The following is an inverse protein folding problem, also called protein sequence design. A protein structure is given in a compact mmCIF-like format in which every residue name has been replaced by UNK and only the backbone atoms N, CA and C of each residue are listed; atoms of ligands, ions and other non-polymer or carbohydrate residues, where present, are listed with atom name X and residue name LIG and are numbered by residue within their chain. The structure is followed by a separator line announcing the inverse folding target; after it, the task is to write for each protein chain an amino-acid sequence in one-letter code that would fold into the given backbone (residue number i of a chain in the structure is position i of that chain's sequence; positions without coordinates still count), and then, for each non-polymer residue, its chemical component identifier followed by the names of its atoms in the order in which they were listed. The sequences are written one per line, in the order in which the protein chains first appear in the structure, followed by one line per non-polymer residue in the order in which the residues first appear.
data_IF_364940885279
#
_entry.id   IF_364940885279
#
_cell.length_a   1.000
_cell.length_b   1.000
_cell.length_c   1.000
_cell.angle_alpha   90.00
_cell.angle_beta   90.00
_cell.angle_gamma   90.00
#
_symmetry.space_group_name_H-M   'P 1'
#
loop_
_entity.id
_entity.type
_entity.pdbx_description
1 polymer ?
#
# COMPACT_ATOMS: atom_id res chain seq x y z
N UNK A 1 -1.06 12.05 15.53
CA UNK A 1 0.45 11.39 14.93
C UNK A 1 0.15 10.33 14.68
N UNK A 2 -0.86 9.29 15.36
CA UNK A 2 -1.55 8.24 15.58
C UNK A 2 -1.40 6.97 14.22
N UNK A 3 -2.55 8.00 13.48
CA UNK A 3 -2.34 7.26 11.95
C UNK A 3 -1.52 7.18 10.71
N UNK A 4 -0.84 8.00 11.01
CA UNK A 4 0.59 8.09 9.77
C UNK A 4 1.47 6.79 10.58
N UNK A 5 1.87 6.40 11.87
CA UNK A 5 2.61 5.28 13.01
C UNK A 5 1.57 4.50 12.33
N UNK A 6 -0.03 4.24 11.93
CA UNK A 6 0.09 2.99 11.94
C UNK A 6 0.06 2.32 10.67
N UNK A 7 -0.16 3.56 9.37
CA UNK A 7 -0.31 2.93 7.81
C UNK A 7 1.21 3.51 6.94
N UNK A 8 2.21 4.24 7.77
CA UNK A 8 3.72 4.43 6.88
C UNK A 8 3.54 3.72 5.91
N UNK A 9 3.99 2.35 6.82
CA UNK A 9 4.77 0.87 5.52
C UNK A 9 3.49 0.63 4.25
N UNK A 10 1.96 0.49 4.45
CA UNK A 10 1.05 0.30 3.04
C UNK A 10 1.60 1.49 2.51
N UNK A 11 1.92 2.87 2.94
CA UNK A 11 1.96 3.77 2.01
C UNK A 11 3.15 3.66 1.15
N UNK A 12 4.21 3.16 2.14
CA UNK A 12 5.47 2.90 1.43
C UNK A 12 5.01 1.41 0.32
N UNK A 13 4.51 0.93 0.10
CA UNK A 13 4.54 -0.51 -0.24
C UNK A 13 3.48 0.11 -1.76
N UNK A 14 3.01 0.55 -1.41
CA UNK A 14 1.85 1.48 -2.87
C UNK A 14 2.66 2.40 -3.44
N UNK A 15 3.94 3.12 -2.61
CA UNK A 15 4.82 4.21 -3.16
C UNK A 15 5.59 2.87 -4.53
N UNK A 16 5.93 1.89 -3.70
CA UNK A 16 6.59 0.74 -4.81
C UNK A 16 5.91 0.07 -5.63
N UNK A 17 4.71 -0.53 -5.09
CA UNK A 17 3.92 -0.78 -6.15
C UNK A 17 3.83 0.10 -7.48
N UNK A 18 3.26 1.39 -7.00
CA UNK A 18 2.99 2.27 -8.23
C UNK A 18 4.40 2.35 -9.32
N UNK A 19 5.52 2.76 -8.71
CA UNK A 19 6.48 2.55 -9.61
C UNK A 19 7.08 1.51 -10.34
N UNK A 20 6.53 0.47 -9.85
CA UNK A 20 6.59 -1.22 -10.71
C UNK A 20 5.25 -1.62 -11.68
N UNK A 21 4.47 -0.72 -11.29
CA UNK A 21 3.09 -0.73 -12.62
C UNK A 21 3.90 -0.97 -13.82
N UNK A 22 4.56 -0.26 -14.56
CA UNK A 22 5.23 0.13 -16.17
C UNK A 22 6.10 -1.42 -16.18
N UNK A 23 6.45 -1.85 -15.03
CA UNK A 23 7.67 -2.75 -15.23
C UNK A 23 6.47 -4.67 -15.51
N UNK A 24 7.25 -5.38 -16.05
CA UNK A 24 7.10 -6.90 -16.39
C UNK A 24 7.44 -7.81 -15.16
N UNK A 25 7.09 -7.54 -14.34
CA UNK A 25 7.96 -8.44 -13.32
C UNK A 25 8.70 -8.21 -12.42
N UNK A 26 9.17 -7.07 -12.09
CA UNK A 26 9.77 -6.19 -11.49
C UNK A 26 9.61 -5.20 -10.30
N UNK A 27 10.60 -5.29 -9.76
CA UNK A 27 10.09 -3.56 -8.70
C UNK A 27 11.25 -2.64 -8.23
N UNK A 28 10.50 -1.55 -8.43
CA UNK A 28 11.20 -0.36 -8.70
C UNK A 28 11.10 0.38 -7.04
N UNK A 29 12.20 -0.12 -6.50
CA UNK A 29 12.36 0.43 -5.27
C UNK A 29 12.18 2.11 -5.10
N UNK A 30 13.15 2.49 -5.99
CA UNK A 30 13.83 3.69 -6.11
C UNK A 30 13.80 4.18 -7.61
N UNK A 31 14.40 5.47 -7.88
CA UNK A 31 14.12 5.87 -9.53
C UNK A 31 15.77 5.27 -9.92
N UNK A 32 16.65 4.58 -9.25
CA UNK A 32 17.82 3.76 -9.55
C UNK A 32 18.08 2.48 -9.12
N UNK A 33 17.08 1.90 -8.49
CA UNK A 33 16.75 0.72 -7.83
C UNK A 33 15.54 -0.16 -8.06
N UNK A 34 15.82 -0.88 -9.37
CA UNK A 34 14.97 -1.88 -9.75
C UNK A 34 15.68 -3.35 -9.78
N UNK A 35 14.76 -3.95 -9.33
CA UNK A 35 14.95 -5.78 -8.96
C UNK A 35 14.10 -6.40 -9.61
N UNK A 36 14.76 -7.43 -10.15
CA UNK A 36 13.72 -8.54 -10.58
C UNK A 36 14.12 -9.70 -9.68
N UNK A 37 13.23 -10.77 -9.65
CA UNK A 37 13.18 -11.91 -8.69
C UNK A 37 14.04 -12.34 -8.47
N UNK A 38 15.24 -12.51 -9.07
CA UNK A 38 16.61 -12.60 -8.92
C UNK A 38 17.37 -12.06 -8.02
N UNK A 39 17.39 -10.45 -8.55
CA UNK A 39 17.86 -9.91 -7.57
C UNK A 39 17.27 -9.61 -6.18
N UNK A 40 15.99 -9.58 -6.52
CA UNK A 40 15.40 -9.24 -4.87
C UNK A 40 15.66 -10.33 -4.20
N UNK A 41 15.83 -11.98 -4.17
CA UNK A 41 16.76 -12.61 -3.96
C UNK A 41 18.18 -12.99 -3.55
N UNK A 42 18.83 -12.38 -4.52
CA UNK A 42 20.17 -12.14 -3.91
C UNK A 42 20.23 -10.66 -2.88
N UNK A 43 19.60 -9.95 -2.96
CA UNK A 43 19.50 -8.67 -1.44
C UNK A 43 18.67 -9.46 -0.24
N UNK A 44 18.27 -10.49 -0.28
CA UNK A 44 17.95 -11.32 0.70
C UNK A 44 16.52 -11.14 0.89
N UNK A 45 15.84 -10.32 0.03
CA UNK A 45 14.46 -9.83 -0.23
C UNK A 45 13.33 -10.61 -0.67
N UNK A 46 13.71 -12.11 -0.98
CA UNK A 46 13.04 -12.77 -2.28
C UNK A 46 11.42 -13.35 -1.63
N UNK A 47 11.27 -13.70 -0.42
CA UNK A 47 9.76 -13.72 0.15
C UNK A 47 9.02 -11.99 -0.02
N UNK A 48 9.60 -11.13 0.88
CA UNK A 48 8.91 -9.73 0.18
C UNK A 48 8.56 -9.32 -1.01
N UNK A 49 9.87 -9.77 -2.15
CA UNK A 49 9.73 -9.64 -3.61
C UNK A 49 8.59 -10.42 -4.16
N UNK A 50 8.28 -11.14 -3.94
CA UNK A 50 6.89 -12.52 -3.92
C UNK A 50 6.29 -11.74 -3.53
N UNK A 51 5.87 -11.18 -2.66
CA UNK A 51 4.61 -10.45 -2.03
C UNK A 51 4.01 -9.42 -2.76
N UNK A 52 5.24 -8.77 -2.85
CA UNK A 52 5.18 -7.09 -3.70
C UNK A 52 4.48 -7.29 -5.37
N UNK A 53 4.91 -8.52 -5.72
CA UNK A 53 4.90 -8.58 -7.13
C UNK A 53 3.71 -9.18 -7.70
N UNK A 54 3.09 -9.94 -6.32
CA UNK A 54 1.62 -10.22 -6.03
C UNK A 54 0.53 -9.35 -6.24
N UNK A 55 1.03 -8.11 -5.30
CA UNK A 55 0.22 -6.51 -5.46
C UNK A 55 0.56 -6.00 -6.66
N UNK A 56 1.65 -6.19 -6.69
CA UNK A 56 1.69 -5.03 -8.13
C UNK A 56 0.89 -5.88 -9.66
N UNK A 57 0.47 -7.19 -9.64
CA UNK A 57 0.00 -8.23 -10.82
C UNK A 57 -1.59 -7.83 -10.74
N UNK A 58 -1.77 -7.40 -9.41
CA UNK A 58 -3.26 -7.60 -8.82
C UNK A 58 -3.39 -5.58 -9.85
N UNK A 59 -3.02 -4.75 -9.18
CA UNK A 59 -2.79 -3.22 -9.48
C UNK A 59 -2.79 -3.46 -11.53
N UNK A 60 -1.62 -4.16 -11.80
CA UNK A 60 -1.54 -3.84 -13.32
C UNK A 60 -3.05 -4.74 -14.00
N UNK A 61 -3.41 -5.84 -13.36
CA UNK A 61 -4.63 -6.47 -13.61
C UNK A 61 -5.74 -5.29 -13.70
N UNK A 62 -5.63 -4.44 -12.71
CA UNK A 62 -6.98 -3.60 -12.77
C UNK A 62 -6.39 -1.89 -13.51
N UNK A 63 -5.44 -2.19 -13.97
CA UNK A 63 -5.09 -0.91 -14.98
C UNK A 63 -5.30 0.39 -14.03
N UNK A 64 -4.60 0.36 -12.75
CA UNK A 64 -4.61 0.93 -11.46
C UNK A 64 -4.28 2.79 -12.30
N UNK A 65 -4.91 3.75 -12.24
CA UNK A 65 -4.71 4.75 -12.74
C UNK A 65 -4.35 6.09 -11.69
N UNK A 66 -4.22 7.07 -12.01
CA UNK A 66 -3.28 7.82 -10.42
C UNK A 66 -4.28 7.99 -9.81
N UNK A 67 -5.55 8.49 -10.14
CA UNK A 67 -6.77 9.43 -9.44
C UNK A 67 -7.00 8.29 -8.28
N UNK A 68 -6.72 6.70 -9.15
CA UNK A 68 -7.36 5.61 -8.08
C UNK A 68 -6.85 5.06 -7.59
N UNK A 69 -5.26 5.81 -7.82
CA UNK A 69 -3.73 5.81 -7.25
C UNK A 69 -3.84 6.16 -5.36
N UNK A 70 -4.11 7.50 -5.83
CA UNK A 70 -4.84 8.65 -4.61
C UNK A 70 -5.55 8.06 -3.95
N UNK A 71 -6.75 8.06 -4.17
CA UNK A 71 -8.08 7.55 -3.40
C UNK A 71 -7.63 6.36 -2.60
N UNK A 72 -6.79 5.17 -3.17
CA UNK A 72 -6.42 3.88 -2.32
C UNK A 72 -5.35 4.56 -1.18
N UNK A 73 -4.57 5.68 -1.49
CA UNK A 73 -3.82 6.15 -0.07
C UNK A 73 -4.57 6.24 0.76
N UNK A 74 -5.13 7.38 0.68
CA UNK A 74 -5.95 8.06 0.84
C UNK A 74 -7.28 7.13 2.08
N UNK A 75 -7.56 5.87 1.43
CA UNK A 75 -8.39 4.87 1.90
C UNK A 75 -7.78 4.17 2.48
N UNK A 76 -6.41 3.87 2.44
CA UNK A 76 -5.42 2.94 3.49
C UNK A 76 -5.28 4.25 4.47
N UNK A 77 -5.28 5.38 4.49
CA UNK A 77 -4.74 6.17 5.71
C UNK A 77 -6.43 5.78 6.70
N UNK A 78 -7.42 6.36 6.13
CA UNK A 78 -8.58 6.50 6.32
C UNK A 78 -9.28 4.72 7.37
N UNK A 79 -8.51 3.76 6.97
CA UNK A 79 -8.61 2.76 7.41
C UNK A 79 -7.67 2.37 8.32
N UNK A 80 -7.11 3.16 8.87
CA UNK A 80 -6.14 2.72 10.12
C UNK A 80 -6.92 2.55 10.88
N UNK A 81 -6.22 1.51 11.56
CA UNK A 81 -6.49 0.37 13.08
C UNK A 81 -5.45 1.33 13.94
N UNK A 82 -5.68 2.33 14.00
CA UNK A 82 -5.12 2.72 15.03
C UNK A 82 -5.96 3.15 16.51
N UNK A 83 -5.55 2.76 17.14
CA UNK A 83 -6.09 2.42 18.91
C UNK A 83 -6.18 4.06 19.37
N UNK A 84 -5.93 5.42 19.18
CA UNK A 84 -5.29 6.61 19.62
C UNK A 84 -6.15 7.14 18.62
N UNK A 85 -7.30 7.13 18.34
CA UNK A 85 -8.08 8.04 17.20
C UNK A 85 -9.55 9.01 18.41
N UNK A 86 -9.21 10.68 18.19
CA UNK A 86 -9.60 11.32 19.15
C UNK A 86 -10.54 11.82 18.69
N UNK A 87 -10.80 11.99 17.34
CA UNK A 87 -11.87 12.11 16.68
C UNK A 87 -12.62 10.93 16.10
N UNK A 88 -13.28 9.71 16.54
CA UNK A 88 -13.90 8.58 15.10
C UNK A 88 -14.57 9.11 14.56
N UNK A 89 -15.48 9.81 14.68
CA UNK A 89 -16.66 10.44 13.98
C UNK A 89 -16.22 11.19 12.78
N UNK A 90 -15.32 12.01 12.73
CA UNK A 90 -14.17 12.81 11.92
C UNK A 90 -13.93 11.68 10.85
N UNK A 91 -12.99 10.92 11.39
CA UNK A 91 -12.47 9.56 10.49
C UNK A 91 -13.04 9.18 9.72
N UNK A 92 -14.48 8.89 10.35
CA UNK A 92 -15.69 7.84 9.79
C UNK A 92 -16.16 8.81 8.80
N UNK A 93 -16.08 9.94 9.02
CA UNK A 93 -17.14 10.97 7.97
C UNK A 93 -16.24 10.94 6.86
N UNK A 94 -14.74 11.12 7.17
CA UNK A 94 -13.67 11.07 5.90
C UNK A 94 -13.39 9.65 4.80
N UNK A 95 -13.77 8.46 5.71
CA UNK A 95 -13.93 7.48 5.04
C UNK A 95 -14.97 7.53 4.21
N UNK A 96 -16.44 7.91 4.62
CA UNK A 96 -17.94 7.67 3.48
C UNK A 96 -17.14 8.70 2.61
N UNK A 97 -16.85 9.78 2.35
CA UNK A 97 -16.55 10.64 1.92
C UNK A 97 -15.62 10.30 0.47
N UNK A 98 -14.62 9.29 0.98
CA UNK A 98 -13.46 8.83 0.04
C UNK A 98 -14.07 7.74 -0.27
N UNK A 99 -15.30 7.14 -0.35
CA UNK A 99 -15.84 6.02 -0.65
C UNK A 99 -16.49 6.82 -1.78
N UNK A 100 -17.62 7.60 -1.46
CA UNK A 100 -18.59 7.84 -2.60
C UNK A 100 -17.31 9.06 -3.62
N UNK A 101 -16.63 9.59 -3.49
CA UNK A 101 -15.42 9.89 -4.42
C UNK A 101 -15.21 8.99 -5.26
N UNK A 102 -14.95 7.76 -4.97
CA UNK A 102 -14.25 6.63 -5.54
C UNK A 102 -15.39 6.23 -6.46
N UNK A 103 -16.51 6.32 -5.76
CA UNK A 103 -17.64 5.75 -6.89
C UNK A 103 -18.00 7.06 -7.96
N UNK A 104 -17.79 7.98 -7.48
CA UNK A 104 -18.57 8.97 -8.39
C UNK A 104 -17.50 9.10 -9.58
N UNK A 105 -16.08 8.93 -8.94
CA UNK A 105 -14.67 8.74 -10.05
C UNK A 105 -15.08 7.64 -11.53
N UNK A 106 -15.19 6.60 -10.48
CA UNK A 106 -16.01 5.53 -11.63
C UNK A 106 -17.03 5.41 -12.56
N UNK A 107 -18.18 6.11 -11.87
CA UNK A 107 -19.82 6.52 -12.49
C UNK A 107 -19.05 7.15 -13.77
N UNK A 108 -18.27 8.36 -13.46
CA UNK A 108 -17.77 9.21 -14.17
C UNK A 108 -17.04 8.66 -15.67
N UNK A 109 -16.09 7.61 -15.27
CA UNK A 109 -15.97 6.45 -16.40
C UNK A 109 -16.37 5.68 -17.23
N UNK A 110 -17.09 5.25 -16.73
CA UNK A 110 -18.16 3.59 -17.07
C UNK A 110 -19.08 3.74 -18.37
N UNK A 111 -19.33 5.24 -18.25
CA UNK A 111 -20.69 5.61 -19.64
C UNK A 111 -21.86 4.98 -19.32
N UNK A 112 -22.64 4.93 -19.88
CA UNK A 112 -24.00 4.80 -19.21
C UNK A 112 -24.68 3.33 -19.10
N UNK A 113 -24.13 2.71 -18.04
CA UNK A 113 -24.03 1.32 -17.92
C UNK A 113 -23.84 1.07 -16.37
N UNK A 114 -24.75 1.37 -15.70
CA UNK A 114 -24.51 1.55 -14.28
C UNK A 114 -24.59 0.44 -12.93
N UNK A 115 -23.79 -0.87 -13.39
CA UNK A 115 -23.02 -1.79 -12.60
C UNK A 115 -21.42 -2.01 -12.98
N UNK A 116 -20.92 -1.64 -13.38
CA UNK A 116 -19.07 -1.66 -14.11
C UNK A 116 -18.71 -0.57 -13.32
N UNK A 117 -18.75 -0.17 -12.92
CA UNK A 117 -18.57 1.02 -12.40
C UNK A 117 -18.68 0.73 -10.51
N UNK A 118 -19.32 0.34 -10.05
CA UNK A 118 -19.62 -0.49 -8.62
C UNK A 118 -19.07 -1.69 -8.58
N UNK A 119 -18.53 -2.44 -9.45
CA UNK A 119 -17.84 -3.51 -9.62
C UNK A 119 -15.98 -3.49 -9.72
N UNK A 120 -16.57 -2.14 -10.26
CA UNK A 120 -14.42 -1.56 -10.00
C UNK A 120 -14.28 -1.59 -8.91
N UNK A 121 -15.10 -0.43 -7.99
CA UNK A 121 -14.82 0.04 -6.89
C UNK A 121 -14.65 -0.72 -6.12
N UNK A 122 -15.38 -1.92 -5.82
CA UNK A 122 -15.30 -2.99 -5.29
C UNK A 122 -14.08 -3.70 -5.23
N UNK A 123 -13.93 -4.04 -6.42
CA UNK A 123 -12.47 -4.66 -7.06
C UNK A 123 -10.78 -3.87 -6.58
N UNK A 124 -11.18 -2.63 -6.28
CA UNK A 124 -9.85 -1.31 -5.87
C UNK A 124 -10.42 -1.62 -4.18
N UNK A 125 -11.33 -1.69 -3.46
CA UNK A 125 -11.42 -1.72 -2.11
C UNK A 125 -10.66 -3.21 -1.66
N UNK A 126 -11.29 -4.20 -2.66
CA UNK A 126 -10.06 -5.78 -1.90
C UNK A 126 -8.90 -5.58 -2.26
N UNK A 127 -7.51 -4.80 -2.97
CA UNK A 127 -6.79 -4.58 -3.10
C UNK A 127 -6.52 -3.79 -1.25
N UNK A 128 -7.47 -3.33 -0.66
CA UNK A 128 -6.55 -2.61 0.41
C UNK A 128 -6.01 -3.76 1.33
N UNK A 129 -6.93 -5.00 1.77
CA UNK A 129 -6.31 -6.10 2.25
C UNK A 129 -5.08 -6.93 2.04
N UNK A 130 -4.85 -6.96 0.19
CA UNK A 130 -3.57 -7.96 0.28
C UNK A 130 -2.16 -6.88 0.42
N UNK A 131 -2.63 -5.10 -0.14
CA UNK A 131 -1.74 -4.36 0.63
C UNK A 131 -1.53 -4.32 1.88
N UNK A 132 -2.22 -4.52 2.89
CA UNK A 132 -2.53 -4.73 4.47
C UNK A 132 -1.27 -5.78 4.50
N UNK A 133 -1.76 -6.83 4.25
CA UNK A 133 -0.87 -7.98 4.47
C UNK A 133 0.74 -8.02 3.90
N UNK A 134 1.18 -7.59 2.78
CA UNK A 134 1.65 -7.06 2.47
C UNK A 134 3.11 -6.36 2.99
N UNK A 135 2.35 -5.51 3.46
CA UNK A 135 2.48 -4.30 4.62
C UNK A 135 3.10 -5.47 5.68
N UNK A 136 2.50 -6.07 6.29
CA UNK A 136 2.59 -6.28 7.35
C UNK A 136 4.00 -7.83 7.41
N UNK A 137 4.17 -8.33 5.81
CA UNK A 137 5.30 -8.98 5.81
C UNK A 137 6.57 -8.32 5.67
N UNK A 138 6.67 -6.58 5.00
CA UNK A 138 7.37 -6.21 5.21
C UNK A 138 8.23 -5.88 6.11
N UNK A 139 7.21 -5.11 7.21
CA UNK A 139 7.55 -4.71 8.67
C UNK A 139 8.22 -5.95 9.20
N UNK A 140 7.55 -7.15 9.62
CA UNK A 140 8.19 -7.68 10.05
C UNK A 140 9.63 -8.51 9.39
N UNK A 141 10.15 -8.53 8.45
CA UNK A 141 11.34 -9.06 7.71
C UNK A 141 11.82 -7.64 8.26
N UNK A 142 12.05 -6.30 8.52
CA UNK A 142 12.47 -5.17 8.68
C UNK A 142 12.86 -5.80 10.30
N UNK A 143 11.77 -5.83 10.96
CA UNK A 143 11.72 -6.20 12.33
C UNK A 143 13.08 -7.52 12.70
N UNK A 144 13.22 -8.65 11.72
CA UNK A 144 14.33 -9.53 11.82
C UNK A 144 15.66 -8.48 11.52
N UNK A 145 15.64 -7.75 10.44
CA UNK A 145 16.95 -7.34 9.92
C UNK A 145 17.69 -6.40 11.19
N UNK A 146 16.51 -5.35 12.16
CA UNK A 146 17.18 -4.96 13.18
C UNK A 146 17.19 -5.70 14.03
N UNK A 147 16.82 -6.98 14.49
CA UNK A 147 16.95 -7.98 15.48
C UNK A 147 18.70 -8.43 15.51
N UNK A 148 19.17 -8.46 14.24
CA UNK A 148 20.08 -8.75 14.13
C UNK A 148 21.40 -7.87 14.17
N UNK A 149 21.28 -6.79 13.47
CA UNK A 149 21.89 -5.65 13.78
C UNK A 149 22.95 -5.46 13.00
N UNK A 150 23.22 -6.20 11.83
CA UNK A 150 24.32 -6.15 10.31
C UNK A 150 24.12 -5.10 9.64
N UNK A 151 22.90 -4.35 9.50
CA UNK A 151 22.69 -4.12 8.61
C UNK A 151 22.26 -2.34 9.33
N UNK A 152 22.76 -1.28 8.74
CA UNK A 152 22.46 -0.06 9.10
C UNK A 152 21.31 0.47 9.19
N UNK A 153 20.37 1.12 10.32
CA UNK A 153 19.09 1.78 9.48
C UNK A 153 18.75 3.15 9.90
N UNK A 154 18.30 3.81 9.04
CA UNK A 154 18.55 5.47 9.63
C UNK A 154 17.60 5.69 10.49
N UNK A 155 17.59 6.76 11.23
CA UNK A 155 17.23 6.70 12.67
C UNK A 155 15.60 6.78 12.35
N UNK A 156 15.23 7.57 11.44
CA UNK A 156 13.46 7.98 10.94
C UNK A 156 13.16 6.68 10.85
N UNK A 157 13.63 5.13 10.37
CA UNK A 157 12.92 4.22 9.80
C UNK A 157 12.71 3.76 10.60
N UNK A 158 13.69 3.51 11.89
CA UNK A 158 13.68 2.70 13.38
C UNK A 158 12.69 3.78 14.44
N UNK A 159 12.41 4.62 14.31
CA UNK A 159 11.29 5.24 14.86
C UNK A 159 10.32 4.85 14.47
N UNK A 160 9.74 5.08 13.20
CA UNK A 160 8.52 4.66 12.85
C UNK A 160 8.33 3.15 13.03
N UNK A 161 9.38 2.05 12.95
CA UNK A 161 9.57 0.99 13.26
C UNK A 161 8.90 0.33 14.82
N UNK A 162 9.39 1.20 15.42
CA UNK A 162 9.23 1.08 16.95
C UNK A 162 7.78 1.49 17.55
N UNK A 163 7.81 2.51 16.67
CA UNK A 163 5.88 3.17 16.79
C UNK A 163 4.97 1.90 16.74
N UNK A 164 5.73 0.82 15.73
CA UNK A 164 4.72 -0.46 15.39
C UNK A 164 4.20 -1.62 16.46
N UNK A 165 5.38 -1.44 17.59
CA UNK A 165 5.61 -2.67 18.08
C UNK A 165 5.32 -2.28 19.90
N UNK A 166 5.02 -1.20 19.77
CA UNK A 166 4.10 -0.49 20.99
C UNK A 166 2.71 -0.69 21.10
#
# INVERSE_FOLDING_TARGET
MSVLQSVWMEVLVLGVAQRSLPLQDELAFAEDLVLDEEGARAAGLGELGAALLQLVRRLQALRLEREEYVLLKALALANSDSVHIEDAEAVEQLREALHEALLEYEAGRAGPGGGAERRRAGRLLLTLPLLRQTAGKVLAHFYGVKLEGKVPMHKLFLEMLEAMMD
#
